data_IF_351189896894
#
_entry.id   IF_351189896894
#
_cell.length_a   1.000
_cell.length_b   1.000
_cell.length_c   1.000
_cell.angle_alpha   90.00
_cell.angle_beta   90.00
_cell.angle_gamma   90.00
#
_symmetry.space_group_name_H-M   'P 1'
#
loop_
_entity.id
_entity.type
_entity.pdbx_description
1 polymer ?
#
# COMPACT_ATOMS: atom_id res chain seq x y z
N UNK A 1 -0.58 25.57 -52.26
CA UNK A 1 -1.86 24.63 -52.42
C UNK A 1 -1.47 23.53 -52.41
N UNK A 2 -0.71 22.76 -51.44
CA UNK A 2 -1.23 22.29 -50.16
C UNK A 2 -0.64 21.69 -49.49
N UNK A 3 -0.45 22.19 -48.10
CA UNK A 3 0.57 21.52 -47.11
C UNK A 3 0.30 20.40 -46.87
N UNK A 4 1.36 19.25 -46.78
CA UNK A 4 1.07 18.03 -45.64
C UNK A 4 0.25 17.82 -44.68
N UNK A 5 -0.71 17.14 -44.22
CA UNK A 5 -1.47 17.21 -43.15
C UNK A 5 -0.84 15.87 -42.74
N UNK A 6 0.20 16.46 -41.73
CA UNK A 6 0.84 15.52 -40.23
C UNK A 6 -0.47 14.85 -39.39
N UNK A 7 -1.24 13.94 -39.90
CA UNK A 7 -2.06 13.65 -39.02
C UNK A 7 -1.00 13.50 -37.46
N UNK A 8 -1.20 14.27 -36.69
CA UNK A 8 -1.09 14.32 -34.86
C UNK A 8 -1.50 13.04 -34.51
N UNK A 9 -1.53 11.95 -34.58
CA UNK A 9 -1.68 10.39 -33.74
C UNK A 9 -1.89 11.49 -32.08
N UNK A 10 -2.97 11.83 -31.61
CA UNK A 10 -3.05 12.15 -30.07
C UNK A 10 -2.87 11.09 -29.37
N UNK A 11 -1.67 10.48 -29.18
CA UNK A 11 -1.07 9.74 -28.31
C UNK A 11 -1.86 10.19 -26.81
N UNK A 12 -3.08 9.07 -26.96
CA UNK A 12 -4.30 9.36 -26.04
C UNK A 12 -3.23 9.22 -24.84
N UNK A 13 -3.55 10.10 -24.19
CA UNK A 13 -3.27 10.31 -22.60
C UNK A 13 -4.20 8.89 -22.27
N UNK A 14 -3.56 7.89 -22.24
CA UNK A 14 -4.34 6.89 -20.76
C UNK A 14 -4.49 7.16 -19.45
N UNK A 15 -5.43 7.86 -19.37
CA UNK A 15 -5.74 8.20 -17.68
C UNK A 15 -5.41 6.57 -17.21
N UNK A 16 -4.79 6.51 -16.31
CA UNK A 16 -4.83 5.52 -15.53
C UNK A 16 -5.48 5.68 -14.70
N UNK A 17 -7.31 4.48 -14.38
CA UNK A 17 -7.97 5.18 -13.70
C UNK A 17 -7.56 3.95 -12.47
N UNK A 18 -7.36 4.41 -11.18
CA UNK A 18 -7.58 3.57 -10.18
C UNK A 18 -8.17 2.55 -9.65
N UNK A 19 -7.76 0.95 -10.03
CA UNK A 19 -8.73 -0.53 -10.43
C UNK A 19 -9.10 -0.87 -9.12
N UNK A 20 -8.92 -0.30 -7.81
CA UNK A 20 -8.62 -0.65 -6.55
C UNK A 20 -10.06 -0.10 -6.41
N UNK A 21 -11.23 -1.20 -6.30
CA UNK A 21 -12.55 -0.93 -5.99
C UNK A 21 -12.90 -0.84 -4.23
N UNK A 22 -11.57 -1.85 -3.66
CA UNK A 22 -12.01 -1.68 -1.71
C UNK A 22 -10.59 -1.38 -1.56
N UNK A 23 -10.31 -1.10 -0.30
CA UNK A 23 -8.97 -1.55 0.55
C UNK A 23 -9.68 -2.00 2.26
N UNK A 24 -8.65 -2.55 2.85
CA UNK A 24 -9.05 -2.98 4.06
C UNK A 24 -8.13 -2.45 4.78
N UNK A 25 -8.62 -1.85 6.21
CA UNK A 25 -7.81 -0.96 7.48
C UNK A 25 -7.05 -1.98 7.92
N UNK A 26 -5.73 -1.44 8.50
CA UNK A 26 -4.49 -2.12 8.78
C UNK A 26 -4.86 -2.94 10.21
N UNK A 27 -5.95 -2.33 11.07
CA UNK A 27 -6.77 -3.01 11.96
C UNK A 27 -7.65 -4.72 11.83
N UNK A 28 -8.17 -4.56 10.56
CA UNK A 28 -8.91 -5.69 10.03
C UNK A 28 -7.85 -6.95 9.12
N UNK A 29 -6.67 -6.39 8.61
CA UNK A 29 -5.78 -7.28 8.24
C UNK A 29 -4.96 -7.82 9.32
N UNK A 30 -4.52 -6.76 10.73
CA UNK A 30 -3.54 -7.78 11.72
C UNK A 30 -4.70 -8.70 12.30
N UNK A 31 -6.17 -8.78 12.50
CA UNK A 31 -7.05 -9.33 12.91
C UNK A 31 -7.20 -11.13 12.21
N UNK A 32 -7.09 -10.83 10.74
CA UNK A 32 -7.07 -11.51 9.77
C UNK A 32 -5.07 -12.65 9.79
N UNK A 33 -4.36 -11.75 9.97
CA UNK A 33 -3.28 -12.34 10.15
C UNK A 33 -3.23 -13.05 11.46
N UNK A 34 -3.95 -12.66 12.90
CA UNK A 34 -3.71 -12.66 13.94
C UNK A 34 -2.48 -12.47 14.32
N UNK A 35 -1.90 -10.84 13.60
CA UNK A 35 -0.77 -10.32 14.48
C UNK A 35 -1.11 -9.10 15.30
N UNK A 36 -0.15 -8.61 16.28
CA UNK A 36 -0.47 -7.10 16.64
C UNK A 36 -0.61 -5.93 15.73
N UNK A 37 -1.26 -5.12 15.66
CA UNK A 37 -1.45 -4.03 15.10
C UNK A 37 -0.18 -2.89 15.11
N UNK A 38 0.27 -2.64 16.41
CA UNK A 38 1.63 -1.99 16.43
C UNK A 38 2.38 -2.35 15.62
N UNK A 39 2.73 -3.62 16.04
CA UNK A 39 3.79 -4.52 15.29
C UNK A 39 3.67 -4.04 13.62
N UNK A 40 2.32 -4.60 13.25
CA UNK A 40 2.04 -4.85 11.61
C UNK A 40 2.23 -3.13 11.25
N UNK A 41 1.99 -2.43 11.75
CA UNK A 41 2.51 -1.07 11.39
C UNK A 41 3.78 -0.27 11.45
N UNK A 42 4.38 -0.56 12.32
CA UNK A 42 5.92 -0.45 11.87
C UNK A 42 6.02 -1.73 10.75
N UNK A 43 6.00 -2.34 10.83
CA UNK A 43 6.19 -3.49 9.09
C UNK A 43 6.00 -2.05 8.03
N UNK A 44 4.51 -1.83 8.16
CA UNK A 44 4.17 -1.18 6.80
C UNK A 44 4.43 0.02 6.65
N UNK A 45 5.29 0.79 7.47
CA UNK A 45 6.16 1.76 7.38
C UNK A 45 6.65 1.73 6.23
N UNK A 46 7.78 0.07 6.07
CA UNK A 46 8.22 0.81 4.90
C UNK A 46 7.60 0.20 3.15
N UNK A 47 5.74 0.01 3.42
CA UNK A 47 5.71 0.33 2.14
C UNK A 47 5.05 1.71 1.64
N UNK A 48 5.18 1.96 0.16
CA UNK A 48 5.21 3.01 -0.45
C UNK A 48 3.44 2.80 -0.85
N UNK A 49 3.11 3.68 -1.57
CA UNK A 49 1.89 4.05 -2.10
C UNK A 49 2.22 3.08 -3.97
N UNK A 50 3.14 3.25 -4.38
CA UNK A 50 3.46 1.71 -5.62
C UNK A 50 3.13 0.51 -4.77
N UNK A 51 3.39 -0.17 -3.33
CA UNK A 51 3.01 -1.33 -3.01
C UNK A 51 1.82 -1.65 -2.83
N UNK A 52 0.91 -0.33 -2.67
CA UNK A 52 -0.72 -0.55 -2.40
C UNK A 52 -1.09 -0.60 -1.07
N UNK A 53 -0.03 0.06 -0.32
CA UNK A 53 -0.37 1.17 1.04
C UNK A 53 -1.41 2.58 0.57
N UNK A 54 -2.35 2.58 1.28
CA UNK A 54 -3.27 3.89 1.27
C UNK A 54 -3.51 4.76 2.63
N UNK A 55 -3.60 5.87 2.67
CA UNK A 55 -3.88 6.66 4.02
C UNK A 55 -5.50 7.25 3.68
N UNK A 56 -6.06 6.41 4.67
CA UNK A 56 -7.63 7.27 4.88
C UNK A 56 -7.62 7.78 6.32
N UNK A 57 -8.38 9.13 5.59
CA UNK A 57 -8.30 9.99 6.56
C UNK A 57 -9.95 10.51 6.87
N UNK A 58 -10.26 10.28 8.61
CA UNK A 58 -11.41 10.47 8.77
C UNK A 58 -11.48 12.29 8.88
N UNK A 59 -12.87 12.63 9.85
CA UNK A 59 -12.74 14.26 10.60
C UNK A 59 -12.67 13.97 11.83
N UNK A 60 -11.48 14.14 12.18
CA UNK A 60 -10.98 14.41 13.64
C UNK A 60 -9.96 12.98 13.98
N UNK A 61 -9.54 12.34 13.04
CA UNK A 61 -9.15 10.74 13.00
C UNK A 61 -7.26 11.69 12.49
N UNK A 62 -6.19 10.91 12.96
CA UNK A 62 -4.83 10.64 12.84
C UNK A 62 -4.98 9.18 11.59
N UNK A 63 -4.99 9.69 10.66
CA UNK A 63 -5.18 9.02 8.94
C UNK A 63 -5.14 7.45 9.71
N UNK A 64 -5.42 6.54 8.95
CA UNK A 64 -5.34 5.01 9.19
C UNK A 64 -4.74 4.27 8.26
N UNK A 65 -3.76 3.18 8.26
CA UNK A 65 -2.86 2.73 6.64
C UNK A 65 -4.52 1.78 6.50
N UNK A 66 -4.65 1.65 4.77
CA UNK A 66 -5.37 0.59 4.33
C UNK A 66 -4.30 0.04 3.36
N UNK A 67 -5.22 -0.88 2.70
CA UNK A 67 -4.64 -1.89 1.61
C UNK A 67 -5.18 -2.54 0.88
N UNK A 68 -4.74 -2.21 -0.01
CA UNK A 68 -5.12 -2.90 -1.65
C UNK A 68 -4.81 -4.31 -1.47
N UNK A 69 -5.47 -5.37 -2.20
CA UNK A 69 -5.63 -7.08 -2.07
C UNK A 69 -3.71 -6.94 -2.39
N UNK A 70 -3.13 -6.06 -3.68
CA UNK A 70 -2.02 -6.01 -4.25
C UNK A 70 -1.06 -5.83 -2.87
N UNK A 71 -1.37 -4.70 -1.92
CA UNK A 71 -0.67 -4.37 -0.92
C UNK A 71 -1.12 -5.30 0.17
N UNK A 72 -1.92 -6.35 0.82
CA UNK A 72 -2.08 -6.97 1.68
C UNK A 72 -0.78 -8.86 1.26
N UNK A 73 -0.98 -8.47 0.00
CA UNK A 73 0.55 -9.58 -0.96
C UNK A 73 1.36 -8.98 -0.29
N UNK A 74 1.53 -7.78 -0.68
CA UNK A 74 3.19 -7.44 -0.26
C UNK A 74 3.07 -6.77 1.11
N UNK A 75 2.81 -6.99 1.99
CA UNK A 75 2.57 -6.67 3.36
C UNK A 75 2.67 -8.32 4.13
N UNK A 76 2.50 -9.24 2.95
CA UNK A 76 3.01 -10.63 4.05
C UNK A 76 3.87 -10.88 3.92
N UNK A 77 4.59 -10.86 2.72
CA UNK A 77 6.48 -10.77 2.34
C UNK A 77 6.84 -9.87 3.08
N UNK A 78 6.94 -8.87 3.45
CA UNK A 78 7.62 -8.15 4.41
C UNK A 78 7.11 -8.81 5.91
N UNK A 79 5.96 -9.20 6.44
CA UNK A 79 5.60 -9.75 7.60
C UNK A 79 6.41 -10.91 7.64
N UNK A 80 6.84 -12.06 6.51
CA UNK A 80 7.51 -13.10 6.51
C UNK A 80 9.22 -12.35 6.92
N UNK A 81 9.69 -11.66 6.50
CA UNK A 81 10.68 -11.19 6.24
C UNK A 81 11.36 -10.87 7.50
N UNK A 82 9.88 -9.81 8.43
CA UNK A 82 10.86 -9.63 9.72
C UNK A 82 10.50 -10.75 10.99
N UNK A 83 9.59 -11.41 10.32
CA UNK A 83 10.01 -13.06 11.41
C UNK A 83 10.38 -13.88 11.35
N UNK A 84 11.41 -13.67 10.31
CA UNK A 84 12.61 -14.66 9.72
C UNK A 84 13.59 -13.85 10.79
N UNK A 85 13.95 -12.32 10.63
CA UNK A 85 14.57 -11.45 10.58
C UNK A 85 14.28 -10.58 11.62
N UNK A 86 14.08 -11.04 13.28
CA UNK A 86 13.33 -10.08 14.33
C UNK A 86 14.20 -9.05 14.77
N UNK A 87 15.24 -9.71 14.61
CA UNK A 87 16.58 -8.56 15.52
C UNK A 87 16.41 -7.17 14.25
N UNK A 88 16.01 -6.84 12.97
CA UNK A 88 15.45 -6.04 12.27
C UNK A 88 14.57 -4.87 12.82
N UNK A 89 13.58 -5.13 13.43
CA UNK A 89 12.42 -4.69 13.95
C UNK A 89 13.20 -4.32 15.58
N UNK A 90 14.22 -2.78 15.82
CA UNK A 90 14.36 -2.16 16.79
C UNK A 90 13.39 -1.85 18.00
N UNK A 91 12.44 -1.45 17.33
CA UNK A 91 11.45 -1.65 18.73
C UNK A 91 10.92 -2.82 19.81
N UNK A 92 10.91 -3.76 18.88
CA UNK A 92 10.57 -4.70 19.76
C UNK A 92 11.47 -6.02 19.56
N UNK A 93 12.70 -5.55 20.14
CA UNK A 93 13.52 -6.13 20.15
C UNK A 93 13.93 -6.76 22.07
N UNK A 94 12.87 -6.23 23.21
CA UNK A 94 12.96 -6.30 24.39
C UNK A 94 11.45 -7.14 24.96
N UNK A 95 10.93 -7.97 24.23
CA UNK A 95 10.16 -8.83 25.05
C UNK A 95 10.80 -9.98 25.16
#
# INVERSE_FOLDING_TARGET
>A
MDAGISVLRSSGMTTHVNKVHHVTTITQVAKDLGEDEDWLRDIAIEMEIEDGLIWVYGVGEDGVQAFTDFGIENLIELVRFYKENPKLLTRWQRE
#
